data_IF_783397754161
#
_entry.id   IF_783397754161
#
_cell.length_a   1.000
_cell.length_b   1.000
_cell.length_c   1.000
_cell.angle_alpha   90.00
_cell.angle_beta   90.00
_cell.angle_gamma   90.00
#
_symmetry.space_group_name_H-M   'P 1'
#
loop_
_entity.id
_entity.type
_entity.pdbx_description
1 polymer ?
#
# COMPACT_ATOMS: atom_id res chain seq x y z
N UNK A 1 5.31 5.90 12.09
CA UNK A 1 5.16 6.85 12.17
C UNK A 1 3.78 7.01 11.88
N UNK A 2 2.77 8.06 12.64
CA UNK A 2 1.33 7.48 12.37
C UNK A 2 0.80 8.55 11.06
N UNK A 3 -0.16 8.22 10.58
CA UNK A 3 -0.39 8.93 10.01
C UNK A 3 -2.32 8.50 9.75
N UNK A 4 -2.55 10.30 9.78
CA UNK A 4 -4.18 10.24 10.10
C UNK A 4 -5.24 10.78 8.85
N UNK A 5 -6.26 10.77 8.86
CA UNK A 5 -6.67 10.98 8.10
C UNK A 5 -8.53 11.34 8.57
N UNK A 6 -9.25 12.36 8.66
CA UNK A 6 -10.60 12.81 9.23
C UNK A 6 -11.46 13.20 8.14
N UNK A 7 -12.72 12.00 8.04
CA UNK A 7 -13.97 12.37 7.02
C UNK A 7 -15.08 12.69 8.23
N UNK A 8 -15.97 13.78 7.78
CA UNK A 8 -17.18 14.02 8.36
C UNK A 8 -17.08 13.72 9.97
N UNK A 9 -15.87 13.86 10.45
CA UNK A 9 -15.90 14.10 12.00
C UNK A 9 -15.54 15.39 12.72
N UNK A 10 -15.67 15.34 14.07
CA UNK A 10 -15.88 16.59 14.67
C UNK A 10 -14.48 16.62 15.59
N UNK A 11 -13.15 15.84 15.25
CA UNK A 11 -11.81 15.50 15.59
C UNK A 11 -11.68 15.92 14.01
N UNK A 12 -11.04 16.75 13.44
CA UNK A 12 -10.57 17.16 12.26
C UNK A 12 -9.22 16.96 11.76
N UNK A 13 -8.85 17.93 12.78
CA UNK A 13 -7.19 18.01 12.39
C UNK A 13 -6.35 16.73 12.83
N UNK A 14 -6.08 16.35 11.11
CA UNK A 14 -5.11 15.19 11.19
C UNK A 14 -3.92 15.22 12.11
N UNK A 15 -3.05 16.58 12.30
CA UNK A 15 -2.05 16.74 13.26
C UNK A 15 -2.51 16.04 14.45
N UNK A 16 -3.23 16.48 15.11
CA UNK A 16 -3.70 16.46 16.54
C UNK A 16 -4.15 15.06 17.10
N UNK A 17 -5.38 14.41 15.94
CA UNK A 17 -5.24 12.81 15.73
C UNK A 17 -4.19 12.11 15.64
N UNK A 18 -3.02 12.62 15.15
CA UNK A 18 -1.43 11.76 15.14
C UNK A 18 -0.62 12.11 16.70
N UNK A 19 -0.96 13.16 16.78
CA UNK A 19 -0.42 13.24 18.38
C UNK A 19 -0.71 12.63 19.20
N UNK A 20 -2.62 12.89 18.84
CA UNK A 20 -2.99 11.93 20.51
C UNK A 20 -2.65 10.61 20.10
N UNK A 21 -3.01 9.91 19.31
CA UNK A 21 -2.42 8.36 19.20
C UNK A 21 -0.94 8.08 19.17
N UNK A 22 -0.01 8.85 18.93
CA UNK A 22 1.38 8.59 19.36
C UNK A 22 1.47 8.82 20.66
N UNK A 23 0.96 9.48 21.28
CA UNK A 23 0.67 9.61 22.86
C UNK A 23 0.14 8.69 23.63
N UNK A 24 -1.23 7.93 23.41
CA UNK A 24 -1.87 6.88 23.61
C UNK A 24 -1.02 5.64 23.35
N UNK A 25 -0.20 5.40 21.89
CA UNK A 25 0.84 4.04 21.75
C UNK A 25 2.08 4.41 22.97
N UNK A 26 2.21 5.56 23.17
CA UNK A 26 3.43 5.79 23.93
C UNK A 26 3.29 5.49 25.32
N UNK A 27 2.28 5.72 26.14
CA UNK A 27 1.80 5.22 27.29
C UNK A 27 1.52 3.80 27.70
N UNK A 28 0.91 3.66 26.48
CA UNK A 28 -0.13 2.32 26.50
C UNK A 28 1.60 1.17 26.78
N UNK A 29 2.21 1.19 25.88
CA UNK A 29 3.67 0.62 25.88
C UNK A 29 4.50 0.76 27.32
N UNK A 30 4.96 1.88 27.65
CA UNK A 30 5.38 2.09 28.56
C UNK A 30 5.03 1.17 30.08
N UNK A 31 3.27 1.39 30.19
CA UNK A 31 3.26 0.68 31.04
C UNK A 31 3.15 -0.78 30.81
N UNK A 32 3.06 -1.70 29.64
CA UNK A 32 3.16 -2.49 29.48
C UNK A 32 4.67 -3.17 29.96
N UNK A 33 5.76 -2.36 28.67
CA UNK A 33 7.31 -3.07 29.29
C UNK A 33 8.07 -2.47 30.60
N UNK A 34 7.59 -1.63 30.89
CA UNK A 34 8.16 -0.96 31.99
C UNK A 34 9.07 -0.25 31.81
N UNK A 35 8.94 1.07 30.35
CA UNK A 35 10.45 1.36 30.08
C UNK A 35 9.57 2.79 29.96
N UNK A 36 11.25 3.81 30.04
CA UNK A 36 10.57 5.31 30.08
C UNK A 36 11.11 5.73 28.58
N UNK A 37 11.89 4.81 27.95
CA UNK A 37 12.19 5.47 26.57
C UNK A 37 12.24 4.02 25.50
N UNK A 38 11.92 4.24 24.37
CA UNK A 38 12.03 3.67 23.14
C UNK A 38 13.27 3.76 22.37
N UNK A 39 14.15 2.93 22.10
CA UNK A 39 15.20 3.20 20.80
C UNK A 39 14.44 2.76 19.47
N UNK A 40 15.08 4.01 18.80
CA UNK A 40 14.56 3.77 17.45
C UNK A 40 15.25 3.53 16.09
N UNK A 41 15.73 2.18 16.61
CA UNK A 41 16.91 1.45 16.09
C UNK A 41 15.95 -0.29 15.33
N UNK A 42 14.50 -0.63 15.62
CA UNK A 42 13.88 -1.75 15.20
C UNK A 42 13.21 -1.20 14.05
N UNK A 43 12.57 -2.22 13.76
CA UNK A 43 11.59 -2.38 12.40
C UNK A 43 10.47 -1.24 12.42
N UNK A 44 10.37 -0.74 11.61
CA UNK A 44 9.35 0.25 11.20
C UNK A 44 7.61 0.11 11.26
N UNK A 45 6.50 0.02 11.98
CA UNK A 45 5.58 -0.04 11.98
C UNK A 45 4.38 0.69 11.86
N UNK A 46 4.43 1.36 10.89
CA UNK A 46 3.57 2.53 9.97
C UNK A 46 2.28 2.08 10.60
N UNK A 47 1.48 3.15 11.12
CA UNK A 47 0.21 3.06 12.37
C UNK A 47 -0.52 4.35 11.23
N UNK A 48 -1.43 4.00 10.73
CA UNK A 48 -2.55 4.64 10.07
C UNK A 48 -3.98 4.59 11.00
N UNK A 49 -4.46 5.75 10.94
CA UNK A 49 -5.54 5.77 11.66
C UNK A 49 -6.78 6.79 10.69
N UNK A 50 -7.65 6.24 10.62
CA UNK A 50 -8.78 6.76 9.95
C UNK A 50 -9.99 7.06 10.80
N UNK A 51 -10.53 8.48 10.69
CA UNK A 51 -11.57 8.67 11.32
C UNK A 51 -13.15 8.88 10.20
N UNK A 52 -13.74 8.31 10.24
CA UNK A 52 -15.14 8.67 9.67
C UNK A 52 -16.31 9.01 10.51
N UNK A 53 -17.05 9.55 10.68
CA UNK A 53 -18.64 10.43 11.00
C UNK A 53 -18.34 10.28 12.47
N UNK A 54 -17.12 9.90 13.05
CA UNK A 54 -16.69 9.94 14.70
C UNK A 54 -16.09 8.46 15.30
N UNK A 55 -16.04 7.57 14.03
CA UNK A 55 -16.00 6.50 14.20
C UNK A 55 -14.38 6.34 13.72
N UNK A 56 -13.25 5.36 14.60
CA UNK A 56 -12.09 5.83 14.68
C UNK A 56 -11.99 4.03 14.21
N UNK A 57 -10.60 3.60 12.88
CA UNK A 57 -10.35 2.81 12.58
C UNK A 57 -8.57 3.01 12.88
N UNK A 58 -8.00 1.91 12.97
CA UNK A 58 -6.59 1.94 13.71
C UNK A 58 -6.10 0.17 12.78
N UNK A 59 -5.10 0.70 12.03
CA UNK A 59 -4.50 -0.62 11.54
C UNK A 59 -2.80 0.13 11.19
N UNK A 60 -2.18 -1.44 10.92
CA UNK A 60 -0.93 -1.10 10.66
C UNK A 60 -0.68 -1.39 9.23
N UNK A 61 0.01 -0.33 8.69
CA UNK A 61 0.58 -0.19 6.90
C UNK A 61 1.66 -1.07 6.67
N UNK A 62 1.19 -2.39 6.28
CA UNK A 62 1.78 -3.60 5.52
C UNK A 62 2.41 -3.40 4.26
N UNK A 63 1.34 -2.10 3.63
CA UNK A 63 1.88 -2.06 2.39
C UNK A 63 3.04 -1.15 2.03
N UNK A 64 3.45 0.04 2.64
CA UNK A 64 4.26 0.74 2.55
C UNK A 64 3.79 1.40 1.11
N UNK A 65 4.56 1.70 -0.30
CA UNK A 65 3.90 2.76 -0.82
C UNK A 65 2.72 2.28 -1.59
N UNK A 66 2.25 3.40 -2.33
CA UNK A 66 0.05 3.20 -2.65
C UNK A 66 0.31 1.94 -3.36
N UNK A 67 -0.32 0.69 -2.91
CA UNK A 67 -0.64 0.35 -3.85
C UNK A 67 -1.13 -0.12 -5.62
N UNK A 68 -1.42 0.96 -5.91
CA UNK A 68 -1.57 1.06 -7.53
C UNK A 68 -0.21 1.59 -8.31
N UNK A 69 1.25 1.45 -7.00
CA UNK A 69 2.43 1.80 -7.75
C UNK A 69 3.10 -0.22 -7.93
N UNK A 70 2.69 -0.52 -9.10
CA UNK A 70 3.40 -1.96 -9.97
C UNK A 70 4.89 -2.00 -9.14
N UNK A 71 5.68 -0.55 -9.32
CA UNK A 71 7.62 -0.90 -9.12
C UNK A 71 7.82 -0.91 -10.79
N UNK A 72 6.99 -1.03 -11.59
CA UNK A 72 8.04 -0.82 -12.89
C UNK A 72 8.11 0.61 -13.76
N UNK A 73 7.45 1.56 -13.13
CA UNK A 73 7.34 2.68 -13.91
C UNK A 73 8.77 3.42 -13.10
N UNK A 74 9.76 3.16 -14.28
CA UNK A 74 11.41 4.01 -13.69
C UNK A 74 11.01 5.12 -14.54
N UNK A 75 10.41 5.76 -15.74
CA UNK A 75 10.00 6.93 -16.37
C UNK A 75 8.73 7.55 -16.33
N UNK A 76 8.63 8.43 -15.55
CA UNK A 76 7.36 9.20 -15.50
C UNK A 76 7.37 10.40 -16.45
N UNK A 77 6.23 10.64 -17.69
CA UNK A 77 5.76 11.70 -18.23
C UNK A 77 4.35 12.40 -16.63
N UNK A 78 4.47 13.30 -17.57
CA UNK A 78 3.86 14.18 -16.50
C UNK A 78 2.28 13.83 -16.34
N UNK A 79 2.08 13.37 -14.97
CA UNK A 79 0.33 13.08 -14.92
C UNK A 79 -0.12 12.01 -15.38
N UNK A 80 0.67 10.85 -15.48
CA UNK A 80 -0.11 9.68 -15.89
C UNK A 80 -1.05 9.33 -15.22
N UNK A 81 -1.76 8.28 -15.81
CA UNK A 81 -2.69 7.88 -15.54
C UNK A 81 -2.86 6.08 -14.21
N UNK A 82 -3.51 6.60 -13.40
CA UNK A 82 -2.78 5.59 -11.97
C UNK A 82 -2.70 4.04 -12.58
N UNK A 83 -1.72 3.29 -12.02
CA UNK A 83 -1.42 2.00 -12.93
C UNK A 83 -3.36 0.89 -12.32
N UNK A 84 -3.79 0.86 -11.17
CA UNK A 84 -4.75 0.10 -10.88
C UNK A 84 -6.20 1.16 -11.48
N UNK A 85 -6.46 2.05 -11.74
CA UNK A 85 -7.30 2.74 -12.70
C UNK A 85 -7.42 2.51 -13.87
N UNK A 86 -6.04 1.86 -14.57
CA UNK A 86 -5.69 1.76 -15.90
C UNK A 86 -6.35 0.23 -16.01
N UNK A 87 -5.71 -0.68 -15.32
CA UNK A 87 -6.15 -1.96 -14.95
C UNK A 87 -7.82 -1.91 -14.91
N UNK A 88 -8.17 -1.80 -14.22
CA UNK A 88 -10.16 -1.52 -13.37
C UNK A 88 -10.74 -0.93 -15.16
N UNK A 89 -10.33 -0.01 -15.73
CA UNK A 89 -10.90 0.40 -17.12
C UNK A 89 -10.81 -0.55 -17.87
N UNK A 90 -9.55 -1.33 -18.03
CA UNK A 90 -9.49 -2.38 -18.97
C UNK A 90 -10.77 -3.61 -18.37
N UNK A 91 -10.61 -4.26 -17.31
CA UNK A 91 -11.54 -4.99 -16.96
C UNK A 91 -12.90 -4.62 -17.33
N UNK A 92 -13.04 -3.63 -17.52
CA UNK A 92 -14.74 -2.78 -17.96
C UNK A 92 -15.22 -2.96 -19.31
N UNK A 93 -13.83 -3.41 -20.08
CA UNK A 93 -14.31 -3.70 -21.54
C UNK A 93 -14.41 -5.20 -22.21
N UNK A 94 -15.17 -5.25 -22.72
CA UNK A 94 -14.58 -7.22 -23.23
C UNK A 94 -13.51 -7.35 -23.91
N UNK A 95 -12.36 -6.30 -23.62
CA UNK A 95 -11.03 -7.24 -23.84
C UNK A 95 -10.99 -8.49 -23.00
N UNK A 96 -9.75 -9.06 -23.85
CA UNK A 96 -9.30 -10.49 -23.09
C UNK A 96 -7.66 -10.89 -23.41
N UNK A 97 -7.45 -11.65 -22.59
CA UNK A 97 -5.88 -11.92 -23.59
C UNK A 97 -5.86 -12.72 -25.26
N UNK A 98 -6.93 -12.66 -25.86
CA UNK A 98 -7.09 -13.35 -27.32
C UNK A 98 -7.62 -12.58 -28.31
N UNK A 99 -7.43 -10.84 -27.76
CA UNK A 99 -7.49 -9.79 -28.20
C UNK A 99 -6.56 -9.09 -28.59
N UNK A 100 -6.59 -8.27 -29.80
CA UNK A 100 -5.91 -7.46 -29.96
C UNK A 100 -5.86 -6.20 -29.21
N UNK A 101 -5.33 -5.11 -28.71
CA UNK A 101 -5.44 -4.09 -27.66
C UNK A 101 -4.66 -2.95 -28.17
N UNK A 102 -4.89 -2.11 -29.18
CA UNK A 102 -4.54 -0.99 -29.47
C UNK A 102 -4.98 0.27 -28.71
N UNK A 103 -3.73 1.29 -28.13
CA UNK A 103 -3.83 2.61 -27.35
C UNK A 103 -3.24 3.31 -28.28
N UNK A 104 -3.87 4.01 -29.27
CA UNK A 104 -3.21 5.45 -30.32
C UNK A 104 -2.78 6.28 -29.10
N UNK A 105 -2.87 6.59 -28.10
CA UNK A 105 -2.81 8.13 -26.94
C UNK A 105 -2.39 7.43 -26.18
N UNK A 106 -1.00 6.21 -26.26
CA UNK A 106 -0.88 5.45 -24.91
C UNK A 106 0.12 6.34 -24.09
N UNK A 107 0.81 7.45 -24.37
CA UNK A 107 1.28 8.11 -23.29
C UNK A 107 2.52 7.53 -22.53
N UNK A 108 2.84 7.37 -21.50
CA UNK A 108 3.95 6.11 -20.89
C UNK A 108 3.55 4.96 -20.97
N UNK A 109 2.38 4.49 -21.92
CA UNK A 109 2.65 3.32 -21.76
C UNK A 109 1.23 2.31 -20.94
N UNK A 110 0.55 3.06 -19.95
CA UNK A 110 0.14 2.70 -18.81
C UNK A 110 -0.92 1.26 -19.47
N UNK A 111 -1.72 1.47 -20.38
CA UNK A 111 -2.93 0.61 -20.31
C UNK A 111 -2.72 -0.26 -21.07
N UNK A 112 -1.09 -0.60 -22.25
CA UNK A 112 -0.88 -1.85 -22.98
C UNK A 112 0.31 -2.39 -21.66
N UNK A 113 0.88 -1.99 -20.97
CA UNK A 113 1.42 -2.54 -19.94
C UNK A 113 0.59 -2.98 -18.64
N UNK A 114 -0.78 -2.05 -18.50
CA UNK A 114 -1.86 -3.49 -17.65
C UNK A 114 -1.82 -4.52 -18.41
N UNK A 115 -2.34 -4.03 -19.30
CA UNK A 115 -3.05 -5.45 -20.53
C UNK A 115 -2.28 -6.52 -20.32
N UNK A 116 -0.91 -6.26 -20.68
CA UNK A 116 -0.08 -7.06 -20.95
C UNK A 116 0.23 -7.90 -19.59
N UNK A 117 0.18 -7.22 -18.88
CA UNK A 117 0.21 -8.15 -17.31
C UNK A 117 -1.00 -8.82 -17.10
N UNK A 118 -1.91 -8.58 -17.11
CA UNK A 118 -3.32 -9.48 -17.12
C UNK A 118 -3.31 -10.31 -18.16
N UNK A 119 -2.92 -10.47 -19.21
CA UNK A 119 -2.79 -11.35 -19.83
C UNK A 119 -1.73 -12.53 -19.76
N UNK A 120 -0.26 -12.18 -19.06
CA UNK A 120 0.28 -12.86 -18.52
C UNK A 120 0.06 -13.60 -17.23
N UNK A 121 -1.12 -13.14 -16.66
CA UNK A 121 -1.85 -13.36 -15.07
C UNK A 121 -0.15 -13.11 -14.24
N UNK A 122 0.30 -11.55 -14.68
CA UNK A 122 1.44 -11.63 -13.67
C UNK A 122 0.65 -10.79 -12.51
N UNK A 123 1.41 -11.31 -10.87
CA UNK A 123 1.60 -10.35 -10.17
C UNK A 123 1.61 -9.16 -9.95
N UNK A 124 0.19 -8.02 -9.62
CA UNK A 124 0.60 -6.70 -9.56
C UNK A 124 1.92 -6.05 -8.70
N UNK A 125 2.07 -6.76 -7.54
CA UNK A 125 3.02 -6.98 -6.91
C UNK A 125 4.25 -7.15 -7.01
N UNK A 126 4.74 -8.16 -8.20
CA UNK A 126 6.08 -8.49 -7.80
C UNK A 126 7.04 -8.10 -8.14
N UNK A 127 7.23 -6.44 -8.70
CA UNK A 127 8.39 -5.55 -9.07
C UNK A 127 8.16 -4.46 -7.75
N UNK A 128 7.60 -4.32 -6.85
CA UNK A 128 7.61 -3.37 -5.65
C UNK A 128 7.92 -4.43 -4.21
N UNK A 129 8.27 -3.58 -3.10
CA UNK A 129 8.35 -3.92 -2.31
C UNK A 129 7.19 -3.58 -1.27
N UNK A 130 7.20 -4.37 0.20
CA UNK A 130 6.18 -4.17 0.76
C UNK A 130 6.59 -3.86 2.93
N UNK A 131 6.13 -3.09 3.05
CA UNK A 131 6.87 -2.98 4.31
C UNK A 131 6.48 -3.95 5.08
N UNK A 132 5.82 -5.08 5.05
CA UNK A 132 5.84 -6.12 6.00
C UNK A 132 6.47 -7.34 5.71
N UNK A 133 7.72 -7.10 4.52
CA UNK A 133 8.71 -7.69 4.50
C UNK A 133 10.01 -7.47 5.74
N UNK A 134 10.16 -5.97 6.34
CA UNK A 134 10.43 -5.88 7.24
C UNK A 134 10.38 -6.65 8.58
N UNK A 135 9.11 -7.46 8.89
CA UNK A 135 8.45 -7.81 10.06
C UNK A 135 8.55 -9.54 10.34
N UNK A 136 9.86 -10.03 10.11
CA UNK A 136 10.42 -11.08 10.17
C UNK A 136 9.91 -11.90 11.46
N UNK A 137 9.37 -11.58 12.25
CA UNK A 137 8.70 -11.87 14.18
C UNK A 137 7.44 -11.92 13.49
N UNK A 138 6.76 -11.05 12.61
CA UNK A 138 5.55 -11.38 12.45
C UNK A 138 5.10 -12.08 11.11
N UNK A 139 5.39 -11.85 9.75
CA UNK A 139 5.69 -12.96 9.34
C UNK A 139 7.19 -13.50 8.50
N UNK A 140 6.78 -14.94 9.29
CA UNK A 140 8.32 -15.44 9.47
C UNK A 140 8.42 -15.46 7.13
N UNK A 141 9.90 -15.49 7.01
CA UNK A 141 10.55 -15.24 6.23
C UNK A 141 10.11 -16.42 5.00
N UNK A 142 9.96 -18.08 5.51
CA UNK A 142 9.16 -18.68 4.78
C UNK A 142 7.86 -18.65 3.83
N UNK A 143 6.71 -18.12 4.98
CA UNK A 143 5.15 -17.36 4.34
C UNK A 143 5.66 -16.56 3.21
N UNK A 144 7.10 -15.43 3.34
CA UNK A 144 6.95 -14.65 2.68
C UNK A 144 7.10 -15.14 0.96
N UNK A 145 8.48 -16.15 1.30
CA UNK A 145 9.03 -16.60 0.05
C UNK A 145 8.22 -17.43 -0.70
N UNK A 146 6.87 -18.63 0.24
CA UNK A 146 6.44 -19.07 -0.33
C UNK A 146 5.01 -18.63 -1.37
N UNK A 147 4.93 -17.34 -0.86
CA UNK A 147 4.03 -15.88 -1.22
C UNK A 147 3.97 -15.87 -2.41
N UNK A 148 5.79 -15.37 -2.55
CA UNK A 148 6.25 -14.92 -3.55
C UNK A 148 6.49 -15.83 -5.03
N UNK A 149 6.80 -16.64 -4.31
CA UNK A 149 6.87 -18.28 -5.16
C UNK A 149 5.49 -18.75 -5.73
N UNK A 150 4.32 -18.45 -5.27
CA UNK A 150 2.80 -18.61 -5.74
C UNK A 150 2.60 -17.37 -7.03
N UNK A 151 3.15 -15.92 -6.73
CA UNK A 151 3.49 -14.81 -7.69
C UNK A 151 4.00 -15.24 -8.99
N UNK A 152 4.73 -15.92 -9.01
CA UNK A 152 5.58 -16.44 -10.30
C UNK A 152 5.16 -17.38 -11.16
N UNK A 153 4.13 -17.99 -10.65
CA UNK A 153 3.40 -19.44 -11.23
C UNK A 153 2.35 -19.05 -11.88
#
# INVERSE_FOLDING_TARGET
>A
MAQAASVKSKLFSPSDIQSIMKKAMVERLKAQYEISWFPEDGENFPVRVFLMKDEVTVGLDSTGESLHKRGYRKLTAKAPIAENLAAALIELTPWNAGRILVDPFCGSGTFPIEAAMMAANMAPGRNRSFTAEEWPHIIGKKVWYDAMDEAEE
#
